data_IF_988796870552
#
_entry.id   IF_988796870552
#
_cell.length_a   1.000
_cell.length_b   1.000
_cell.length_c   1.000
_cell.angle_alpha   90.00
_cell.angle_beta   90.00
_cell.angle_gamma   90.00
#
_symmetry.space_group_name_H-M   'P 1'
#
loop_
_entity.id
_entity.type
_entity.pdbx_description
1 polymer ?
#
# COMPACT_ATOMS: atom_id res chain seq x y z
N UNK A 1 -65.21 2.70 -8.20
CA UNK A 1 -63.84 1.71 -8.01
C UNK A 1 -62.61 2.81 -8.02
N UNK A 2 -62.10 3.24 -6.56
CA UNK A 2 -60.70 4.02 -6.54
C UNK A 2 -59.58 3.10 -6.72
N UNK A 3 -58.61 3.10 -7.76
CA UNK A 3 -57.51 2.85 -7.64
C UNK A 3 -56.49 3.36 -6.43
N UNK A 4 -56.03 2.43 -5.28
CA UNK A 4 -55.59 2.67 -4.17
C UNK A 4 -53.96 2.05 -4.68
N UNK A 5 -53.42 3.44 -5.30
CA UNK A 5 -51.51 3.45 -5.76
C UNK A 5 -50.64 3.53 -4.35
N UNK A 6 -49.86 2.73 -4.11
CA UNK A 6 -49.21 1.67 -2.85
C UNK A 6 -47.73 3.02 -2.86
N UNK A 7 -48.24 3.44 -1.55
CA UNK A 7 -47.19 4.79 -1.08
C UNK A 7 -45.60 4.46 -1.23
N UNK A 8 -45.38 3.37 -1.60
CA UNK A 8 -43.75 3.40 -1.84
C UNK A 8 -43.11 4.32 -3.44
N UNK A 9 -43.97 4.77 -3.98
CA UNK A 9 -43.72 5.86 -5.10
C UNK A 9 -43.35 7.25 -4.62
N UNK A 10 -43.39 7.59 -3.68
CA UNK A 10 -43.48 8.95 -2.97
C UNK A 10 -41.51 9.74 -2.82
N UNK A 11 -40.55 8.45 -3.04
CA UNK A 11 -39.39 8.88 -2.60
C UNK A 11 -38.51 8.57 -3.48
N UNK A 12 -38.59 8.35 -4.83
CA UNK A 12 -37.31 8.64 -5.53
C UNK A 12 -36.65 10.13 -5.89
N UNK A 13 -35.73 10.12 -5.72
CA UNK A 13 -34.91 11.97 -5.64
C UNK A 13 -35.08 11.86 -7.20
N UNK A 14 -35.43 13.62 -6.95
CA UNK A 14 -35.86 14.15 -8.44
C UNK A 14 -34.70 13.70 -9.48
N UNK A 15 -34.60 13.79 -11.04
CA UNK A 15 -33.57 13.25 -11.65
C UNK A 15 -32.58 14.98 -11.75
N UNK A 16 -32.87 15.50 -10.88
CA UNK A 16 -31.75 16.66 -10.82
C UNK A 16 -30.90 17.03 -9.81
N UNK A 17 -31.69 16.16 -8.76
CA UNK A 17 -30.75 15.51 -7.44
C UNK A 17 -29.95 14.12 -7.88
N UNK A 18 -30.06 13.34 -8.76
CA UNK A 18 -29.24 12.50 -9.63
C UNK A 18 -28.18 13.07 -9.82
N UNK A 19 -28.76 14.33 -10.91
CA UNK A 19 -27.38 14.59 -11.71
C UNK A 19 -26.47 15.60 -10.64
N UNK A 20 -26.74 16.28 -9.90
CA UNK A 20 -25.54 16.70 -8.86
C UNK A 20 -24.87 15.85 -8.18
N UNK A 21 -25.56 14.88 -7.45
CA UNK A 21 -25.01 13.39 -7.15
C UNK A 21 -23.82 12.86 -7.93
N UNK A 22 -24.23 12.96 -9.09
CA UNK A 22 -23.15 11.97 -10.37
C UNK A 22 -22.35 13.10 -10.55
N UNK A 23 -22.26 14.51 -10.89
CA UNK A 23 -21.27 15.94 -10.96
C UNK A 23 -19.91 15.24 -9.74
N UNK A 24 -20.91 15.52 -8.73
CA UNK A 24 -20.22 15.84 -7.22
C UNK A 24 -18.64 14.45 -7.07
N UNK A 25 -19.47 13.21 -7.44
CA UNK A 25 -18.53 11.96 -7.91
C UNK A 25 -17.35 12.21 -8.71
N UNK A 26 -18.21 12.69 -10.14
CA UNK A 26 -17.27 13.52 -10.78
C UNK A 26 -15.67 13.99 -10.60
N UNK A 27 -16.01 15.23 -9.99
CA UNK A 27 -15.45 16.14 -9.29
C UNK A 27 -14.78 15.32 -8.32
N UNK A 28 -15.12 14.54 -7.48
CA UNK A 28 -14.13 13.88 -6.03
C UNK A 28 -13.46 12.85 -6.90
N UNK A 29 -14.08 12.44 -7.78
CA UNK A 29 -12.81 11.50 -8.84
C UNK A 29 -11.50 12.17 -9.75
N UNK A 30 -12.11 13.49 -10.10
CA UNK A 30 -11.08 14.25 -10.49
C UNK A 30 -10.10 15.02 -9.54
N UNK A 31 -10.13 15.25 -8.34
CA UNK A 31 -9.73 16.10 -7.42
C UNK A 31 -8.44 14.72 -6.97
N UNK A 32 -8.68 13.58 -6.75
CA UNK A 32 -8.22 12.28 -6.77
C UNK A 32 -6.90 12.15 -7.20
N UNK A 33 -7.55 12.64 -8.89
CA UNK A 33 -6.24 11.79 -9.66
C UNK A 33 -5.37 13.33 -9.93
N UNK A 34 -5.73 14.65 -10.03
CA UNK A 34 -5.00 15.42 -9.39
C UNK A 34 -4.30 15.51 -8.21
N UNK A 35 -4.62 15.00 -7.39
CA UNK A 35 -3.22 14.74 -6.12
C UNK A 35 -2.09 13.91 -6.18
N UNK A 36 -3.16 12.51 -6.91
CA UNK A 36 -2.35 11.21 -7.31
C UNK A 36 -1.00 12.20 -8.28
N UNK A 37 -0.96 12.48 -8.87
CA UNK A 37 -0.22 13.12 -10.37
C UNK A 37 0.50 13.93 -9.81
N UNK A 38 0.55 14.55 -8.60
CA UNK A 38 1.42 15.97 -7.79
C UNK A 38 2.34 14.59 -6.81
N UNK A 39 2.19 13.82 -6.55
CA UNK A 39 2.64 13.10 -6.00
C UNK A 39 3.66 12.26 -6.34
N UNK A 40 3.27 11.65 -7.77
CA UNK A 40 4.54 11.07 -8.59
C UNK A 40 5.18 11.87 -9.39
N UNK A 41 5.21 12.87 -9.51
CA UNK A 41 6.10 14.38 -10.14
C UNK A 41 7.19 14.74 -9.16
N UNK A 42 6.28 14.51 -7.56
CA UNK A 42 7.08 14.92 -6.62
C UNK A 42 8.17 13.84 -6.22
N UNK A 43 7.67 12.32 -5.95
CA UNK A 43 8.36 11.01 -5.97
C UNK A 43 9.91 11.21 -6.95
N UNK A 44 9.20 11.18 -8.46
CA UNK A 44 9.92 11.39 -9.73
C UNK A 44 11.59 12.28 -9.55
N UNK A 45 11.03 13.44 -8.93
CA UNK A 45 11.94 14.56 -9.18
C UNK A 45 13.19 14.21 -7.72
N UNK A 46 12.64 13.93 -6.93
CA UNK A 46 13.30 13.04 -5.82
C UNK A 46 14.28 12.19 -5.76
N UNK A 47 13.99 11.10 -6.48
CA UNK A 47 14.52 9.77 -7.18
C UNK A 47 15.69 10.53 -8.06
N UNK A 48 15.74 11.48 -8.76
CA UNK A 48 16.41 11.92 -9.63
C UNK A 48 17.76 12.70 -8.78
N UNK A 49 17.33 13.43 -7.92
CA UNK A 49 17.81 14.16 -6.93
C UNK A 49 18.93 12.84 -6.31
N UNK A 50 18.18 11.85 -5.54
CA UNK A 50 18.86 10.60 -4.97
C UNK A 50 19.74 10.18 -5.80
N UNK A 51 19.22 9.71 -7.07
CA UNK A 51 20.17 9.49 -8.29
C UNK A 51 21.84 10.32 -8.82
N UNK A 52 21.51 11.56 -8.47
CA UNK A 52 22.51 12.35 -8.76
C UNK A 52 23.80 12.62 -7.44
N UNK A 53 23.32 12.53 -6.17
CA UNK A 53 23.67 12.13 -5.05
C UNK A 53 24.18 11.10 -4.92
N UNK A 54 23.70 9.55 -5.27
CA UNK A 54 24.39 8.64 -5.08
C UNK A 54 25.75 7.93 -6.22
N UNK A 55 25.49 8.83 -7.59
CA UNK A 55 26.48 8.64 -8.97
C UNK A 55 27.63 9.77 -8.05
N UNK A 56 27.63 11.51 -7.57
CA UNK A 56 28.65 11.88 -7.02
C UNK A 56 29.13 11.28 -5.62
N UNK A 57 28.63 11.08 -4.88
CA UNK A 57 29.27 10.11 -3.75
C UNK A 57 30.21 8.55 -4.53
N UNK A 58 29.80 7.67 -5.00
CA UNK A 58 30.20 6.66 -5.93
C UNK A 58 31.31 6.93 -6.57
N UNK A 59 31.27 7.94 -7.12
CA UNK A 59 32.74 8.31 -7.73
C UNK A 59 34.03 8.84 -7.17
N UNK A 60 33.05 9.60 -5.59
CA UNK A 60 34.59 9.65 -4.36
C UNK A 60 34.79 8.45 -4.04
N UNK A 61 33.93 7.44 -3.71
CA UNK A 61 34.33 6.13 -3.38
C UNK A 61 34.96 5.31 -4.40
N UNK A 62 34.92 5.47 -5.40
CA UNK A 62 35.52 4.75 -6.49
C UNK A 62 37.00 4.95 -6.91
N UNK A 63 37.40 6.56 -6.50
CA UNK A 63 38.41 6.97 -6.56
C UNK A 63 39.55 6.50 -5.34
N UNK A 64 38.76 6.42 -4.13
CA UNK A 64 39.48 6.03 -2.98
C UNK A 64 39.75 4.40 -2.91
N UNK A 65 39.20 3.55 -3.42
CA UNK A 65 39.20 2.20 -3.37
C UNK A 65 40.27 2.14 -4.88
N UNK A 66 40.72 2.66 -5.44
CA UNK A 66 42.03 2.70 -6.25
C UNK A 66 43.78 2.63 -5.78
N UNK A 67 43.54 3.22 -4.51
CA UNK A 67 44.68 3.70 -3.79
C UNK A 67 44.98 1.92 -2.59
N UNK A 68 44.05 0.99 -2.73
CA UNK A 68 44.22 0.43 -1.42
C UNK A 68 43.61 -1.34 -2.17
N UNK A 69 44.33 -1.30 -3.57
CA UNK A 69 44.31 -2.81 -4.54
C UNK A 69 45.43 -3.41 -4.42
N UNK A 70 45.24 -3.94 -2.98
CA UNK A 70 45.77 -5.42 -2.58
C UNK A 70 44.92 -6.28 -1.43
N UNK A 71 44.66 -7.29 -1.93
CA UNK A 71 43.82 -8.48 -0.83
C UNK A 71 42.34 -7.98 -0.31
N UNK A 72 41.40 -8.06 -1.26
CA UNK A 72 39.98 -8.10 -0.29
C UNK A 72 39.23 -8.73 -1.14
N UNK A 73 38.21 -10.17 -0.71
CA UNK A 73 37.11 -11.15 -1.41
C UNK A 73 36.12 -9.72 -1.51
N UNK A 74 35.48 -9.97 -2.65
CA UNK A 74 34.61 -9.25 -2.74
C UNK A 74 33.40 -9.50 -1.94
N UNK A 75 32.50 -7.60 -1.51
CA UNK A 75 30.87 -8.66 -1.11
C UNK A 75 30.20 -8.89 -1.49
N UNK A 76 29.52 -10.57 -1.89
CA UNK A 76 28.87 -10.56 -2.57
C UNK A 76 27.65 -9.85 -2.42
N UNK A 77 27.14 -9.05 -3.07
CA UNK A 77 26.06 -8.51 -3.04
C UNK A 77 24.35 -9.43 -3.11
N UNK A 78 24.03 -9.98 -1.81
CA UNK A 78 22.62 -10.46 -2.02
C UNK A 78 21.73 -9.38 -2.72
N UNK A 79 21.31 -9.80 -3.66
CA UNK A 79 20.08 -8.99 -4.06
C UNK A 79 18.81 -9.86 -3.68
N UNK A 80 18.33 -9.32 -2.64
CA UNK A 80 16.99 -9.79 -1.73
C UNK A 80 15.77 -9.08 -2.85
N UNK A 81 15.88 -10.23 -3.40
CA UNK A 81 14.36 -11.06 -4.02
C UNK A 81 13.34 -10.61 -3.16
N UNK A 82 12.32 -9.60 -3.76
CA UNK A 82 11.14 -9.33 -3.11
C UNK A 82 10.06 -10.71 -3.39
N UNK A 83 10.28 -11.23 -2.62
CA UNK A 83 9.55 -12.70 -3.05
C UNK A 83 7.67 -12.60 -3.15
N UNK A 84 7.56 -12.59 -4.30
CA UNK A 84 6.06 -12.36 -4.79
C UNK A 84 5.22 -13.49 -3.45
N UNK A 85 3.89 -12.46 -3.76
CA UNK A 85 2.64 -13.73 -3.12
C UNK A 85 2.13 -14.60 -3.92
N UNK A 86 2.13 -15.18 -4.69
CA UNK A 86 2.25 -16.60 -5.57
C UNK A 86 2.68 -17.43 -5.28
N UNK A 87 4.06 -17.43 -4.85
CA UNK A 87 5.00 -18.41 -3.92
C UNK A 87 4.83 -18.38 -2.95
N UNK A 88 4.09 -18.11 -2.15
CA UNK A 88 3.46 -17.89 -0.39
C UNK A 88 2.55 -18.88 0.21
N UNK A 89 2.72 -19.67 1.25
CA UNK A 89 2.20 -20.82 1.22
C UNK A 89 1.29 -19.65 2.55
N UNK A 90 -0.37 -19.90 3.03
CA UNK A 90 -0.92 -19.73 3.40
C UNK A 90 -0.28 -19.28 4.68
N UNK A 91 0.21 -19.87 5.62
CA UNK A 91 1.01 -18.91 6.99
C UNK A 91 2.14 -17.88 6.49
N UNK A 92 2.80 -17.84 5.38
CA UNK A 92 3.33 -16.96 4.75
C UNK A 92 2.59 -15.25 4.47
N UNK A 93 1.39 -15.77 3.58
CA UNK A 93 0.67 -15.05 3.02
C UNK A 93 -0.25 -14.49 4.64
N UNK A 94 -0.86 -15.18 5.75
CA UNK A 94 -1.16 -14.76 6.81
C UNK A 94 -0.56 -13.43 7.46
N UNK A 95 1.13 -14.34 7.66
CA UNK A 95 1.35 -13.23 8.27
C UNK A 95 2.57 -12.33 7.39
N UNK A 96 2.05 -11.94 6.13
CA UNK A 96 2.33 -10.77 5.10
C UNK A 96 1.49 -9.80 5.50
N UNK A 97 0.16 -10.22 5.18
CA UNK A 97 -1.29 -9.42 5.77
C UNK A 97 -1.11 -8.87 7.01
N UNK A 98 -0.67 -9.91 7.79
CA UNK A 98 -0.87 -9.33 9.26
C UNK A 98 0.68 -8.55 9.68
N UNK A 99 1.58 -8.35 9.20
CA UNK A 99 2.71 -7.36 8.86
C UNK A 99 2.08 -6.03 8.68
N UNK A 100 1.26 -5.95 7.57
CA UNK A 100 0.89 -4.61 7.58
C UNK A 100 -0.36 -3.89 8.74
N UNK A 101 -0.74 -4.56 9.08
CA UNK A 101 -1.29 -4.40 10.25
C UNK A 101 -0.40 -3.64 11.07
N UNK A 102 0.63 -4.81 11.55
CA UNK A 102 1.44 -4.92 12.70
C UNK A 102 1.97 -3.34 12.57
N UNK A 103 2.25 -3.02 11.43
CA UNK A 103 3.19 -1.81 11.11
C UNK A 103 2.19 -0.66 11.01
N UNK A 104 0.94 -0.84 11.31
CA UNK A 104 -0.40 0.76 11.56
C UNK A 104 -0.23 0.62 12.84
N UNK A 105 -0.06 -0.13 14.07
CA UNK A 105 -0.15 -0.25 15.15
C UNK A 105 -1.15 -0.74 15.45
N UNK A 106 -1.76 -1.59 14.63
CA UNK A 106 -2.85 -2.64 14.86
C UNK A 106 -3.01 -3.35 16.53
N UNK A 107 -4.28 -3.46 17.28
CA UNK A 107 -4.24 -3.90 18.17
C UNK A 107 -5.12 -5.77 17.78
N UNK A 108 -3.82 -6.49 17.83
CA UNK A 108 -4.30 -7.62 17.58
C UNK A 108 -5.30 -8.75 18.87
N UNK A 109 -6.22 -9.27 19.00
CA UNK A 109 -6.63 -9.79 19.66
C UNK A 109 -6.65 -11.31 20.06
N UNK A 110 -5.99 -11.87 18.34
CA UNK A 110 -5.86 -13.48 19.00
C UNK A 110 -4.33 -13.46 19.36
N UNK A 111 -4.46 -14.71 20.35
CA UNK A 111 -3.29 -14.97 20.90
C UNK A 111 -2.13 -15.49 19.50
N UNK A 112 -2.46 -16.04 18.66
CA UNK A 112 -1.35 -16.28 17.04
C UNK A 112 -0.67 -14.85 17.04
N UNK A 113 -1.27 -13.81 16.56
CA UNK A 113 -0.90 -12.71 16.27
C UNK A 113 -0.32 -11.76 17.90
N UNK A 114 -0.44 -11.66 18.59
CA UNK A 114 0.18 -11.62 20.00
C UNK A 114 1.53 -12.02 20.10
N UNK A 115 1.59 -13.43 19.69
CA UNK A 115 2.88 -13.96 19.62
C UNK A 115 3.80 -13.48 19.05
N UNK A 116 3.46 -13.44 17.51
CA UNK A 116 4.45 -13.09 16.45
C UNK A 116 4.31 -11.71 16.38
N UNK A 117 3.40 -10.86 16.47
CA UNK A 117 3.93 -9.68 16.44
C UNK A 117 3.84 -8.62 17.76
N UNK A 118 3.35 -8.96 18.84
CA UNK A 118 3.53 -8.31 20.19
C UNK A 118 1.74 -8.25 20.52
N UNK A 119 1.90 -7.79 21.87
CA UNK A 119 0.61 -7.06 22.37
C UNK A 119 0.11 -5.57 22.45
N UNK A 120 1.29 -4.89 21.62
CA UNK A 120 1.54 -3.83 21.59
C UNK A 120 0.62 -2.74 20.67
N UNK A 121 -0.14 -2.27 21.17
CA UNK A 121 -0.77 -0.97 20.40
C UNK A 121 -0.45 0.18 20.48
N UNK A 122 -0.19 1.49 18.99
CA UNK A 122 0.44 2.36 18.78
C UNK A 122 -0.41 3.36 18.00
N UNK A 123 -0.42 4.66 17.88
CA UNK A 123 -1.09 5.61 16.95
C UNK A 123 -0.62 5.32 15.54
N UNK A 124 -0.88 4.63 14.61
CA UNK A 124 -2.59 5.42 14.12
C UNK A 124 -3.56 3.83 14.52
N UNK A 125 -3.28 3.02 15.52
CA UNK A 125 -3.99 2.06 15.54
C UNK A 125 -4.72 1.10 14.85
N UNK A 126 -3.74 1.05 13.60
CA UNK A 126 -4.28 0.27 12.60
C UNK A 126 -4.89 0.95 11.57
N UNK A 127 -4.70 2.02 11.41
CA UNK A 127 -5.57 2.78 10.42
C UNK A 127 -4.15 2.68 8.95
N UNK A 128 -4.57 1.89 8.00
CA UNK A 128 -3.86 1.43 6.90
C UNK A 128 -3.67 2.65 5.97
N UNK A 129 -2.61 2.56 5.51
CA UNK A 129 -2.61 3.20 4.35
C UNK A 129 -2.73 3.22 3.14
N UNK A 130 -3.17 4.02 1.94
CA UNK A 130 -3.94 4.00 0.80
C UNK A 130 -2.83 2.24 0.32
N UNK A 131 -1.45 2.28 0.51
CA UNK A 131 -1.05 1.39 -0.01
C UNK A 131 -0.73 -0.09 0.36
N UNK A 132 -0.44 0.09 2.01
CA UNK A 132 -1.16 -0.66 2.59
C UNK A 132 -2.24 -1.68 2.68
N UNK A 133 -3.56 -0.88 2.28
CA UNK A 133 -4.75 -1.59 2.00
C UNK A 133 -4.93 -2.35 0.75
N UNK A 134 -4.08 -1.75 -0.19
CA UNK A 134 -3.90 -2.54 -1.81
C UNK A 134 -3.34 -3.78 -1.58
N UNK A 135 -1.78 -3.62 -0.88
CA UNK A 135 -1.11 -4.70 -0.57
C UNK A 135 -2.00 -6.11 0.54
N UNK A 136 -2.94 -5.74 1.07
CA UNK A 136 -4.02 -6.27 1.79
C UNK A 136 -4.83 -6.90 1.52
N UNK A 137 -5.10 -6.48 0.42
CA UNK A 137 -6.13 -6.98 -0.55
C UNK A 137 -5.47 -7.53 -1.57
N UNK A 138 -4.27 -7.50 -1.96
CA UNK A 138 -4.08 -8.68 -2.94
C UNK A 138 -3.79 -9.88 -2.15
N UNK A 139 -2.83 -9.66 -1.50
CA UNK A 139 -2.71 -10.95 -0.14
C UNK A 139 -3.79 -11.66 0.03
N UNK A 140 -5.19 -10.81 0.31
CA UNK A 140 -6.20 -11.64 0.48
C UNK A 140 -6.52 -12.38 -1.02
N UNK A 141 -6.34 -12.27 -2.26
CA UNK A 141 -6.72 -12.46 -3.22
C UNK A 141 -6.28 -13.66 -3.18
N UNK A 142 -4.75 -14.04 -2.85
CA UNK A 142 -3.94 -15.06 -2.72
C UNK A 142 -4.58 -15.79 -1.74
N UNK A 143 -4.67 -15.76 -0.91
CA UNK A 143 -5.16 -16.64 0.00
C UNK A 143 -6.74 -17.23 -0.09
N UNK A 144 -7.15 -16.08 -0.97
CA UNK A 144 -8.73 -17.11 -1.00
C UNK A 144 -8.43 -18.17 -2.15
N UNK A 145 -7.50 -17.88 -2.94
CA UNK A 145 -6.89 -18.80 -4.03
C UNK A 145 -6.62 -20.45 -3.42
N UNK A 146 -5.99 -20.06 -2.26
CA UNK A 146 -5.63 -21.41 -1.97
C UNK A 146 -6.30 -21.87 -0.75
N UNK A 147 -7.37 -21.37 -0.91
CA UNK A 147 -8.27 -21.92 0.66
C UNK A 147 -7.93 -21.74 1.71
N UNK A 148 -7.61 -20.63 2.42
CA UNK A 148 -7.01 -19.77 3.63
C UNK A 148 -7.19 -18.37 3.18
#
# INVERSE_FOLDING_TARGET
MSRIIPEWQASLPDCRTFLIFRNAAKAAAYRNRQYFERRYSTAAALNRKRRRYMRSRARLFAAAVFLSMIQLPAPVATTASAQGYSNMSCGQLWYARNRYYADAGYCFKTARARRTFGAGCFPPYGQLSGYAKEQVEIIKSWEARLGC
#
